data_IF_425082910467
#
_entry.id   IF_425082910467
#
_cell.length_a   1.000
_cell.length_b   1.000
_cell.length_c   1.000
_cell.angle_alpha   90.00
_cell.angle_beta   90.00
_cell.angle_gamma   90.00
#
_symmetry.space_group_name_H-M   'P 1'
#
loop_
_entity.id
_entity.type
_entity.pdbx_description
1 polymer ?
#
# COMPACT_ATOMS: atom_id res chain seq x y z
N UNK A 1 -10.67 9.44 -11.84
CA UNK A 1 -10.78 8.05 -10.56
C UNK A 1 -10.55 8.30 -9.20
N UNK A 2 -10.26 9.27 -8.38
CA UNK A 2 -10.70 9.86 -7.27
C UNK A 2 -12.39 10.11 -7.01
N UNK A 3 -13.29 10.63 -7.97
CA UNK A 3 -14.45 11.13 -7.92
C UNK A 3 -15.08 9.74 -8.06
N UNK A 4 -14.50 8.89 -8.48
CA UNK A 4 -15.12 7.60 -8.45
C UNK A 4 -15.37 6.53 -7.55
N UNK A 5 -13.80 6.73 -6.26
CA UNK A 5 -14.08 5.95 -5.27
C UNK A 5 -15.06 6.71 -4.34
N UNK A 6 -14.89 8.21 -4.39
CA UNK A 6 -15.71 9.39 -3.51
C UNK A 6 -17.23 8.75 -3.45
N UNK A 7 -17.69 8.37 -4.94
CA UNK A 7 -19.38 8.15 -5.11
C UNK A 7 -19.50 6.60 -5.36
N UNK A 8 -18.38 5.67 -5.19
CA UNK A 8 -18.54 4.19 -4.97
C UNK A 8 -18.33 3.39 -3.88
N UNK A 9 -17.07 3.78 -3.00
CA UNK A 9 -16.74 3.49 -1.77
C UNK A 9 -17.85 4.06 -0.81
N UNK A 10 -19.10 3.61 -0.85
CA UNK A 10 -19.73 4.17 0.23
C UNK A 10 -20.21 3.65 1.48
N UNK A 11 -20.24 4.37 2.84
CA UNK A 11 -20.71 4.14 4.20
C UNK A 11 -21.86 3.01 3.77
N UNK A 12 -21.84 1.80 4.39
CA UNK A 12 -22.47 0.68 4.39
C UNK A 12 -22.38 -0.43 3.10
N UNK A 13 -21.44 0.25 1.96
CA UNK A 13 -21.51 -0.67 1.22
C UNK A 13 -19.94 -1.77 1.10
N UNK A 14 -19.08 -0.51 1.00
CA UNK A 14 -17.43 -0.48 0.87
C UNK A 14 -16.82 -0.44 2.89
N UNK A 15 -17.50 0.36 3.60
CA UNK A 15 -17.22 -0.25 4.71
C UNK A 15 -17.73 0.59 5.95
N UNK A 16 -17.96 -0.06 7.14
CA UNK A 16 -18.68 0.61 8.32
C UNK A 16 -17.86 0.71 9.76
N UNK A 17 -18.48 1.44 10.71
CA UNK A 17 -17.88 1.93 11.82
C UNK A 17 -16.93 0.75 12.30
N UNK A 18 -17.20 -0.82 12.55
CA UNK A 18 -17.13 -2.18 12.53
C UNK A 18 -16.46 -2.69 11.63
N UNK A 19 -16.77 -2.70 10.11
CA UNK A 19 -15.71 -3.20 9.30
C UNK A 19 -15.03 -2.20 8.53
N UNK A 20 -13.63 -2.59 8.87
CA UNK A 20 -12.86 -1.56 8.23
C UNK A 20 -11.44 -2.23 8.69
N UNK A 21 -10.08 -1.55 7.33
CA UNK A 21 -8.82 -2.34 7.67
C UNK A 21 -9.15 -3.81 7.43
N UNK A 22 -8.11 -4.96 8.56
CA UNK A 22 -8.17 -6.39 8.63
C UNK A 22 -9.45 -6.60 8.89
N UNK A 23 -11.02 -6.17 8.94
CA UNK A 23 -11.78 -6.62 9.32
C UNK A 23 -13.05 -5.73 8.12
N UNK A 24 -12.74 -5.08 7.24
CA UNK A 24 -13.33 -4.59 6.21
C UNK A 24 -14.41 -5.40 5.18
N UNK A 25 -15.10 -5.05 5.01
CA UNK A 25 -15.74 -5.43 3.82
C UNK A 25 -15.64 -6.12 2.73
N UNK A 26 -14.70 -5.86 2.11
CA UNK A 26 -13.63 -6.40 0.94
C UNK A 26 -12.74 -7.35 1.30
N UNK A 27 -12.34 -7.77 2.80
CA UNK A 27 -11.01 -8.85 3.05
C UNK A 27 -10.81 -9.85 2.14
N UNK A 28 -11.59 -10.62 1.50
CA UNK A 28 -11.21 -11.35 0.57
C UNK A 28 -11.49 -11.00 -0.71
N UNK A 29 -10.90 -9.53 -0.93
CA UNK A 29 -10.76 -9.60 -2.65
C UNK A 29 -9.13 -8.48 -2.23
N UNK A 30 -8.54 -9.07 -3.20
CA UNK A 30 -7.13 -8.27 -3.50
C UNK A 30 -7.69 -7.43 -4.41
N UNK A 31 -6.49 -5.99 -4.40
CA UNK A 31 -6.37 -5.22 -5.19
C UNK A 31 -5.70 -4.49 -5.67
N UNK A 32 -4.83 -4.20 -6.57
CA UNK A 32 -3.53 -3.47 -6.81
C UNK A 32 -3.71 -2.35 -7.93
N UNK A 33 -2.60 -1.80 -7.48
CA UNK A 33 -2.20 -0.29 -8.71
C UNK A 33 -1.71 -0.91 -9.43
N UNK A 34 -1.71 -0.47 -10.56
CA UNK A 34 -0.62 -0.30 -11.87
C UNK A 34 -0.69 0.66 -12.84
N UNK A 35 0.09 1.24 -12.55
CA UNK A 35 0.29 2.81 -13.13
C UNK A 35 1.97 3.02 -13.35
N UNK A 36 1.88 4.26 -14.49
CA UNK A 36 3.25 4.79 -14.69
C UNK A 36 3.61 5.93 -14.67
N UNK A 37 4.83 6.22 -14.09
CA UNK A 37 5.64 7.54 -13.49
C UNK A 37 5.92 8.48 -15.13
N UNK A 38 5.82 10.17 -15.19
CA UNK A 38 6.36 10.67 -16.02
C UNK A 38 8.33 10.57 -15.43
N UNK A 39 8.55 10.60 -14.08
CA UNK A 39 10.09 10.55 -13.67
C UNK A 39 10.49 9.41 -13.84
N UNK A 40 11.95 9.38 -13.39
CA UNK A 40 12.81 8.16 -13.28
C UNK A 40 12.39 7.72 -11.79
N UNK A 41 12.28 6.44 -11.49
CA UNK A 41 12.36 5.90 -10.29
C UNK A 41 13.71 5.97 -9.41
N UNK A 42 14.76 7.03 -9.57
CA UNK A 42 15.47 7.34 -8.74
C UNK A 42 15.10 8.89 -8.21
N UNK A 43 14.33 9.47 -8.96
CA UNK A 43 13.28 10.66 -8.45
C UNK A 43 12.49 10.58 -7.15
N UNK A 44 12.23 9.27 -6.82
CA UNK A 44 10.87 8.60 -6.08
C UNK A 44 11.64 7.91 -4.98
N UNK A 45 13.17 7.91 -4.77
CA UNK A 45 13.80 7.34 -3.93
C UNK A 45 13.92 8.31 -2.47
N UNK A 46 14.43 7.91 -1.22
CA UNK A 46 15.02 8.39 0.17
C UNK A 46 15.27 10.01 -0.02
N UNK A 47 16.24 10.02 -1.09
CA UNK A 47 16.84 11.67 -1.73
C UNK A 47 16.48 11.42 -2.74
N UNK A 48 15.38 11.22 -3.51
CA UNK A 48 14.81 11.71 -4.77
C UNK A 48 13.98 13.18 -4.05
N UNK A 49 13.88 14.06 -5.61
CA UNK A 49 13.12 14.98 -5.86
C UNK A 49 11.66 15.15 -5.38
N UNK A 50 11.87 13.94 -5.51
CA UNK A 50 10.08 13.95 -5.58
C UNK A 50 9.28 12.69 -4.06
N UNK A 51 10.59 12.78 -3.31
CA UNK A 51 10.52 11.95 -2.14
C UNK A 51 9.97 10.62 -1.93
N UNK A 52 10.36 9.73 -1.18
CA UNK A 52 9.66 7.86 -1.01
C UNK A 52 8.49 7.55 -1.46
N UNK A 53 8.43 7.22 -2.72
CA UNK A 53 7.48 5.78 -3.05
C UNK A 53 6.42 5.62 -2.14
N UNK A 54 7.05 5.57 -1.22
CA UNK A 54 6.13 4.22 0.23
C UNK A 54 5.78 5.90 0.61
N UNK A 55 5.57 6.79 0.79
CA UNK A 55 4.95 7.66 1.26
C UNK A 55 3.75 8.47 0.52
N UNK A 56 4.09 8.51 -1.00
CA UNK A 56 3.15 8.61 -1.92
C UNK A 56 2.01 7.86 -2.00
N UNK A 57 2.13 6.43 -1.62
CA UNK A 57 1.65 5.06 -2.09
C UNK A 57 0.55 5.01 -0.64
N UNK A 58 1.11 5.42 0.37
CA UNK A 58 0.49 5.51 1.73
C UNK A 58 -0.75 5.42 2.03
N UNK A 59 -1.43 6.96 1.07
CA UNK A 59 -2.75 7.45 1.54
C UNK A 59 -3.96 6.83 1.03
N UNK A 60 -3.39 6.26 -0.53
CA UNK A 60 -4.32 5.30 -1.62
C UNK A 60 -4.45 3.75 -1.00
N UNK A 61 -3.19 3.59 -1.01
CA UNK A 61 -3.23 1.91 -0.21
C UNK A 61 -3.96 1.84 1.28
N UNK A 62 -3.43 2.16 2.22
CA UNK A 62 -3.89 2.37 3.37
C UNK A 62 -5.24 2.81 3.45
N UNK A 63 -5.20 4.08 3.00
CA UNK A 63 -6.59 5.16 3.48
C UNK A 63 -7.53 5.12 2.92
N UNK A 64 -7.69 4.19 1.55
CA UNK A 64 -8.89 3.81 0.66
C UNK A 64 -9.22 2.61 0.61
N UNK A 65 -7.74 1.72 0.19
CA UNK A 65 -7.63 0.11 -0.21
C UNK A 65 -7.91 -0.75 0.72
N UNK A 66 -7.41 -0.54 1.53
CA UNK A 66 -7.01 -1.53 2.90
C UNK A 66 -7.97 -0.99 3.89
N UNK A 67 -8.22 0.53 3.89
CA UNK A 67 -9.63 0.48 4.78
C UNK A 67 -10.81 0.25 4.32
N UNK A 68 -10.90 0.16 3.24
CA UNK A 68 -12.33 -1.31 2.61
C UNK A 68 -12.48 -2.41 2.83
N UNK A 69 -11.24 -3.30 3.25
CA UNK A 69 -10.72 -4.19 3.61
C UNK A 69 -9.45 -4.75 2.24
N UNK A 70 -9.54 -4.49 1.51
CA UNK A 70 -8.72 -4.94 0.49
C UNK A 70 -7.08 -5.24 1.06
N UNK A 71 -7.36 -6.82 0.59
CA UNK A 71 -5.79 -7.45 0.15
C UNK A 71 -5.09 -6.53 -0.74
N UNK A 72 -4.27 -5.90 -0.31
CA UNK A 72 -3.34 -4.66 -1.49
C UNK A 72 -2.20 -5.43 -1.59
N UNK A 73 -2.17 -5.57 -3.54
CA UNK A 73 -0.89 -6.29 -3.17
C UNK A 73 0.58 -5.39 -3.75
N UNK A 74 1.38 -5.84 -4.09
CA UNK A 74 2.62 -4.39 -4.59
C UNK A 74 2.32 -4.03 -5.73
N UNK A 75 2.73 -3.13 -5.57
CA UNK A 75 2.01 -2.16 -6.69
C UNK A 75 2.80 -2.47 -8.52
N UNK A 76 2.09 -2.35 -9.58
CA UNK A 76 2.65 -2.08 -10.56
C UNK A 76 3.16 -0.94 -11.31
N UNK A 77 4.44 -0.33 -11.48
CA UNK A 77 4.83 0.63 -11.54
C UNK A 77 6.20 0.50 -12.82
N UNK A 78 5.19 1.47 -13.85
CA UNK A 78 6.36 1.60 -15.26
C UNK A 78 6.96 3.15 -15.05
N UNK A 79 8.14 2.78 -14.50
CA UNK A 79 8.80 4.30 -14.94
C UNK A 79 9.37 5.33 -16.08
N UNK A 80 8.90 6.06 -16.31
CA UNK A 80 9.33 7.03 -17.41
C UNK A 80 9.68 6.33 -18.78
N UNK A 81 8.08 5.76 -18.90
CA UNK A 81 7.93 5.56 -20.21
C UNK A 81 8.20 5.85 -21.12
N UNK A 82 8.26 7.18 -21.81
CA UNK A 82 8.18 8.20 -22.59
C UNK A 82 9.87 8.63 -22.57
N UNK A 83 10.53 7.91 -21.62
CA UNK A 83 12.02 7.92 -21.76
C UNK A 83 12.75 7.12 -22.45
N UNK A 84 11.91 6.14 -22.59
CA UNK A 84 12.73 4.58 -23.28
C UNK A 84 12.57 4.17 -24.89
N UNK A 85 13.44 3.70 -25.26
CA UNK A 85 13.07 3.00 -26.43
C UNK A 85 11.26 1.72 -26.37
N UNK A 86 10.95 2.20 -27.73
CA UNK A 86 9.42 1.35 -27.78
C UNK A 86 9.98 -0.21 -27.52
N UNK A 87 11.06 -0.69 -27.86
CA UNK A 87 11.61 -2.06 -27.77
C UNK A 87 11.40 -2.05 -25.84
N UNK A 88 11.59 -1.47 -24.96
CA UNK A 88 11.66 -1.56 -23.64
C UNK A 88 10.55 -1.60 -22.89
N UNK A 89 9.71 -0.78 -23.75
CA UNK A 89 7.94 -0.42 -23.54
C UNK A 89 7.11 -1.47 -24.10
N UNK A 90 8.10 -2.49 -24.96
CA UNK A 90 7.39 -4.08 -25.05
C UNK A 90 7.47 -4.73 -24.12
N UNK A 91 8.85 -5.10 -23.74
CA UNK A 91 9.16 -5.46 -22.72
C UNK A 91 8.71 -5.75 -21.25
N UNK A 92 8.22 -4.40 -20.93
CA UNK A 92 7.45 -3.80 -19.47
C UNK A 92 5.92 -4.69 -19.95
N UNK A 93 5.32 -4.46 -21.30
CA UNK A 93 4.04 -5.18 -21.15
C UNK A 93 3.82 -6.80 -21.16
N UNK A 94 5.70 -7.29 -21.64
CA UNK A 94 5.09 -9.10 -21.73
C UNK A 94 5.90 -9.39 -19.99
N UNK A 95 6.25 -8.26 -19.18
CA UNK A 95 6.46 -8.64 -17.76
C UNK A 95 5.36 -8.85 -16.76
N UNK A 96 4.63 -7.64 -17.73
CA UNK A 96 3.26 -7.15 -16.85
C UNK A 96 2.24 -8.26 -17.10
N UNK A 97 2.11 -9.00 -18.13
CA UNK A 97 1.37 -10.35 -18.45
C UNK A 97 1.89 -11.21 -18.09
N UNK A 98 3.26 -11.57 -17.67
CA UNK A 98 3.61 -12.56 -16.73
C UNK A 98 3.61 -12.55 -15.70
N UNK A 99 3.56 -11.19 -15.10
CA UNK A 99 3.09 -11.27 -13.53
C UNK A 99 1.30 -11.72 -13.39
N UNK A 100 0.74 -11.16 -14.43
CA UNK A 100 -1.05 -11.52 -14.81
C UNK A 100 -1.37 -13.15 -14.27
N UNK A 101 0.13 -13.55 -14.54
CA UNK A 101 -0.79 -15.36 -14.45
C UNK A 101 -0.04 -15.62 -13.38
N UNK A 102 0.15 -15.40 -12.19
CA UNK A 102 0.62 -15.82 -11.00
C UNK A 102 -0.12 -14.64 -10.18
N UNK A 103 -0.81 -13.54 -10.22
CA UNK A 103 -1.36 -12.28 -9.37
C UNK A 103 -2.19 -12.86 -8.34
N UNK A 104 -3.01 -13.39 -8.37
CA UNK A 104 -3.84 -14.17 -7.08
C UNK A 104 -3.32 -14.89 -6.32
N UNK A 105 -2.05 -15.80 -6.27
CA UNK A 105 -0.79 -16.30 -5.68
C UNK A 105 -0.24 -15.30 -4.94
N UNK A 106 0.02 -14.31 -5.18
CA UNK A 106 1.18 -12.99 -4.99
C UNK A 106 1.00 -12.69 -3.42
N UNK A 107 1.65 -12.77 -2.42
CA UNK A 107 1.82 -12.06 -0.77
C UNK A 107 1.13 -10.99 -1.16
N UNK A 108 0.07 -10.28 -0.41
CA UNK A 108 -0.18 -9.06 0.19
C UNK A 108 0.89 -8.04 0.43
N UNK A 109 0.96 -6.88 0.25
CA UNK A 109 1.40 -5.72 1.14
C UNK A 109 0.97 -6.02 2.66
N UNK A 110 2.20 -6.24 4.08
CA UNK A 110 1.64 -5.62 5.44
C UNK A 110 1.30 -4.44 5.75
N UNK A 111 0.14 -4.58 6.42
CA UNK A 111 -0.46 -2.96 7.42
C UNK A 111 -0.55 -4.11 8.73
N UNK A 112 -0.50 -3.06 9.67
CA UNK A 112 -0.91 -3.22 10.86
C UNK A 112 -2.29 -3.26 10.98
N UNK A 113 -3.00 -4.40 11.50
CA UNK A 113 -4.17 -4.70 11.48
C UNK A 113 -5.04 -4.42 12.60
N UNK A 114 -6.13 -4.26 12.48
CA UNK A 114 -7.35 -3.05 13.35
C UNK A 114 -6.86 -4.12 14.92
N UNK A 115 -6.69 -5.36 15.01
CA UNK A 115 -6.80 -5.45 16.52
C UNK A 115 -5.78 -5.21 17.33
N UNK A 116 -4.62 -4.24 17.03
CA UNK A 116 -3.79 -3.85 17.41
C UNK A 116 -3.66 -2.70 17.97
N UNK A 117 -4.59 -2.25 17.49
CA UNK A 117 -5.36 -0.40 17.87
C UNK A 117 -6.89 -0.79 19.02
N UNK A 118 -6.63 0.22 20.24
CA UNK A 118 -7.85 0.14 21.34
C UNK A 118 -8.99 1.00 20.66
N UNK A 119 -10.18 0.60 20.41
CA UNK A 119 -11.11 1.09 20.25
C UNK A 119 -11.70 1.99 21.15
N UNK A 120 -11.74 1.26 22.38
CA UNK A 120 -12.22 2.35 23.46
C UNK A 120 -11.32 3.70 23.75
N UNK A 121 -10.03 3.58 23.28
CA UNK A 121 -9.26 4.39 23.45
C UNK A 121 -8.65 5.13 22.30
N UNK A 122 -9.86 5.66 21.47
CA UNK A 122 -9.81 6.56 20.73
C UNK A 122 -8.62 5.84 18.87
N UNK A 123 -8.49 4.24 19.02
CA UNK A 123 -7.95 3.83 17.70
C UNK A 123 -6.36 4.09 18.26
N UNK A 124 -6.14 4.27 19.23
CA UNK A 124 -4.44 4.34 19.46
C UNK A 124 -3.96 2.86 20.06
N UNK A 125 -2.76 2.86 19.33
CA UNK A 125 -1.93 1.26 19.09
C UNK A 125 -2.08 1.00 20.76
N UNK A 126 -2.23 -0.20 21.18
CA UNK A 126 -2.41 -0.81 22.16
C UNK A 126 -1.23 -1.13 22.31
N UNK A 127 -0.83 -0.99 23.78
CA UNK A 127 0.51 -1.01 24.84
C UNK A 127 1.86 -1.94 24.78
N UNK A 128 1.11 -3.40 24.38
CA UNK A 128 1.60 -4.50 24.20
C UNK A 128 2.32 -4.77 22.95
N UNK A 129 1.80 -3.92 21.69
CA UNK A 129 2.13 -3.80 20.49
C UNK A 129 3.26 -2.86 20.36
N UNK A 130 3.19 -1.79 20.90
CA UNK A 130 4.17 -0.99 21.35
C UNK A 130 5.52 -1.35 21.90
N UNK A 131 5.27 -2.32 22.97
CA UNK A 131 6.39 -2.75 23.49
C UNK A 131 7.29 -3.51 22.72
N UNK A 132 6.53 -4.84 22.12
CA UNK A 132 6.72 -5.63 21.28
C UNK A 132 7.79 -4.91 20.42
N UNK A 133 7.00 -4.02 19.86
CA UNK A 133 8.17 -3.11 18.45
C UNK A 133 9.42 -2.13 19.30
N UNK A 134 9.34 -1.92 20.83
CA UNK A 134 10.12 -0.82 21.21
C UNK A 134 11.78 -0.83 20.86
N UNK A 135 11.83 -2.52 20.20
CA UNK A 135 13.62 -2.70 20.19
C UNK A 135 13.86 -2.64 19.11
N UNK A 136 12.87 -2.82 18.24
CA UNK A 136 13.10 -2.42 16.64
C UNK A 136 13.49 -1.28 15.73
N UNK A 137 14.47 -1.90 14.72
CA UNK A 137 14.45 -0.78 14.38
C UNK A 137 14.07 0.43 13.58
N UNK A 138 12.62 -0.17 12.49
CA UNK A 138 12.23 0.45 12.08
C UNK A 138 10.96 0.46 12.59
N UNK A 139 9.51 1.45 12.22
CA UNK A 139 8.43 1.33 12.57
C UNK A 139 7.96 0.23 12.15
N UNK A 140 6.73 0.32 12.16
CA UNK A 140 5.60 -0.64 12.00
C UNK A 140 5.32 -0.37 10.26
N UNK A 141 4.75 0.64 10.15
CA UNK A 141 4.49 0.73 8.76
C UNK A 141 4.98 2.28 8.11
N UNK A 142 4.59 2.68 6.95
CA UNK A 142 4.84 3.80 6.73
C UNK A 142 4.12 4.98 7.36
N UNK A 143 3.19 4.72 7.59
CA UNK A 143 2.30 6.04 8.37
C UNK A 143 1.85 5.81 9.82
N UNK A 144 2.04 4.23 10.27
CA UNK A 144 2.96 3.83 11.60
C UNK A 144 4.05 3.86 12.40
N UNK A 145 4.67 4.62 11.95
CA UNK A 145 6.11 4.47 11.95
C UNK A 145 6.78 4.78 13.38
N UNK A 146 6.25 5.48 14.27
CA UNK A 146 6.74 5.48 15.32
C UNK A 146 8.10 6.67 15.92
N UNK A 147 7.64 7.47 15.09
CA UNK A 147 9.14 8.19 15.13
C UNK A 147 10.02 7.69 14.73
N UNK A 148 10.21 6.68 14.35
CA UNK A 148 11.15 5.22 13.83
C UNK A 148 11.18 5.85 12.45
N UNK A 149 12.80 5.04 12.23
CA UNK A 149 12.30 5.60 10.18
C UNK A 149 11.74 4.40 9.84
N UNK A 150 10.94 4.46 8.38
CA UNK A 150 10.21 4.13 7.65
C UNK A 150 10.81 2.32 7.70
N UNK A 151 9.88 1.45 7.06
CA UNK A 151 10.39 0.05 7.17
C UNK A 151 10.63 0.03 5.95
N UNK A 152 11.94 -0.35 4.69
CA UNK A 152 11.75 -0.01 3.64
C UNK A 152 10.42 -0.92 2.61
N UNK A 153 10.25 -0.38 1.75
CA UNK A 153 9.34 -0.98 0.68
C UNK A 153 8.24 -1.20 0.95
N UNK A 154 7.78 -0.72 2.24
CA UNK A 154 6.36 -1.18 2.68
C UNK A 154 5.16 -1.42 2.21
N UNK A 155 5.31 -0.18 1.12
CA UNK A 155 4.37 -0.04 0.13
C UNK A 155 4.38 -0.69 -1.13
N UNK A 156 5.50 -1.56 -1.10
CA UNK A 156 6.41 -1.21 -2.36
C UNK A 156 6.23 -2.71 -3.14
N UNK A 157 6.72 -3.60 -2.09
CA UNK A 157 7.20 -4.87 -1.75
C UNK A 157 6.40 -5.74 -0.72
N UNK A 158 6.24 -6.87 -1.12
CA UNK A 158 5.66 -7.69 0.18
C UNK A 158 6.80 -8.47 0.80
N UNK A 159 6.54 -8.67 1.54
CA UNK A 159 7.28 -10.05 3.01
C UNK A 159 8.54 -9.17 3.06
N UNK A 160 8.95 -8.09 3.43
CA UNK A 160 9.98 -7.28 4.10
C UNK A 160 9.19 -6.93 5.76
#
# INVERSE_FOLDING_TARGET
>A
MKGWFDRVLTLGFAYSQDKRYSLGIFKDKKAMQSFTTGSHESMFSANGINGDMNVTLWPLQNGILHYCGFKVLAPQIYWAPSHIPPEACTTMLEAWRERLQGLLEEEPLTFTPLDCFDGEKGFQLKPEVHEKHASKEFGLTVGIHLGKPLPPNNQMKAGV
#
